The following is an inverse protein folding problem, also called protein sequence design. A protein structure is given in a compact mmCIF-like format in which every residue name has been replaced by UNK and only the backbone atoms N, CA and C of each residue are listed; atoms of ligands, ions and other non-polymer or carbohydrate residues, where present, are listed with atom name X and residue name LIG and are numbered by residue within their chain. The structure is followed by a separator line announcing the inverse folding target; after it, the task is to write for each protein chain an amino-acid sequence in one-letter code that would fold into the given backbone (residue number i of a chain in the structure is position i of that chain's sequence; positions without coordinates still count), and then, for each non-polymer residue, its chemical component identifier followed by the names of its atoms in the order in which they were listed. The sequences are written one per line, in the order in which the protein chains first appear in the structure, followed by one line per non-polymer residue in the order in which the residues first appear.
data_IF_460287948022
#
_entry.id   IF_460287948022
#
_cell.length_a   1.000
_cell.length_b   1.000
_cell.length_c   1.000
_cell.angle_alpha   90.00
_cell.angle_beta   90.00
_cell.angle_gamma   90.00
#
_symmetry.space_group_name_H-M   'P 1'
#
loop_
_entity.id
_entity.type
_entity.pdbx_description
1 polymer ?
#
# COMPACT_ATOMS: atom_id res chain seq x y z
N UNK A 1 51.78 -44.12 -51.65
CA UNK A 1 51.38 -43.02 -51.23
C UNK A 1 49.60 -42.73 -50.79
N UNK A 2 49.13 -43.62 -50.19
CA UNK A 2 47.86 -43.83 -50.28
C UNK A 2 47.22 -44.17 -48.66
N UNK A 3 48.56 -44.75 -47.16
CA UNK A 3 48.20 -44.73 -46.50
C UNK A 3 48.39 -43.31 -44.94
N UNK A 4 49.26 -42.55 -45.28
CA UNK A 4 48.96 -41.68 -44.59
C UNK A 4 48.09 -40.65 -44.29
N UNK A 5 47.45 -40.48 -45.49
CA UNK A 5 46.13 -39.37 -45.70
C UNK A 5 45.00 -39.61 -44.76
N UNK A 6 44.46 -41.05 -45.05
CA UNK A 6 43.37 -41.58 -44.17
C UNK A 6 43.51 -41.22 -42.44
N UNK A 7 44.78 -41.86 -41.88
CA UNK A 7 44.52 -41.86 -40.67
C UNK A 7 44.93 -40.28 -40.19
N UNK A 8 45.66 -39.24 -41.22
CA UNK A 8 45.46 -38.09 -40.91
C UNK A 8 44.65 -37.45 -40.72
N UNK A 9 43.38 -37.66 -41.90
CA UNK A 9 42.43 -37.22 -42.21
C UNK A 9 41.24 -37.25 -40.82
N UNK A 10 41.62 -38.64 -40.40
CA UNK A 10 40.36 -39.11 -39.18
C UNK A 10 40.69 -38.30 -37.81
N UNK A 11 41.96 -38.04 -37.61
CA UNK A 11 42.63 -37.47 -36.82
C UNK A 11 42.38 -36.08 -36.04
N UNK A 12 42.22 -35.51 -37.64
CA UNK A 12 41.66 -33.83 -37.69
C UNK A 12 40.56 -33.47 -37.68
N UNK A 13 39.18 -34.78 -38.15
CA UNK A 13 38.08 -34.38 -37.83
C UNK A 13 37.90 -34.71 -36.57
N UNK A 14 38.04 -35.62 -35.69
CA UNK A 14 38.07 -35.99 -34.38
C UNK A 14 38.47 -34.66 -33.73
N UNK A 15 39.29 -34.20 -33.60
CA UNK A 15 40.07 -33.02 -32.77
C UNK A 15 38.92 -31.65 -33.18
N UNK A 16 38.85 -31.49 -34.63
CA UNK A 16 37.53 -30.72 -35.23
C UNK A 16 36.46 -30.71 -34.10
N UNK A 17 36.03 -32.29 -33.83
CA UNK A 17 34.65 -32.14 -33.19
C UNK A 17 34.78 -32.07 -31.73
N UNK A 18 35.69 -32.41 -31.38
CA UNK A 18 35.92 -32.34 -29.74
C UNK A 18 35.99 -30.88 -29.02
N UNK A 19 36.88 -29.88 -29.98
CA UNK A 19 36.85 -28.66 -29.87
C UNK A 19 35.73 -27.62 -30.22
N UNK A 20 34.26 -28.40 -31.21
CA UNK A 20 33.18 -27.61 -31.69
C UNK A 20 32.68 -28.03 -30.67
N UNK A 21 32.46 -29.35 -30.00
CA UNK A 21 31.64 -29.80 -28.77
C UNK A 21 31.67 -28.84 -27.36
N UNK A 22 33.36 -28.77 -27.33
CA UNK A 22 33.90 -27.66 -26.10
C UNK A 22 33.12 -26.45 -26.04
N UNK A 23 33.72 -25.80 -27.09
CA UNK A 23 33.01 -24.52 -27.78
C UNK A 23 31.55 -24.49 -27.02
N UNK A 24 30.78 -25.19 -28.46
CA UNK A 24 29.34 -25.01 -27.71
C UNK A 24 28.92 -25.79 -26.54
N UNK A 25 29.53 -26.21 -25.25
CA UNK A 25 29.60 -26.18 -23.87
C UNK A 25 29.63 -24.79 -23.70
N UNK A 26 30.95 -24.22 -23.74
CA UNK A 26 31.40 -23.07 -22.78
C UNK A 26 30.58 -22.04 -23.32
N UNK A 27 30.03 -22.11 -24.65
CA UNK A 27 28.87 -21.20 -25.16
C UNK A 27 27.84 -20.80 -24.39
N UNK A 28 27.15 -22.25 -24.61
CA UNK A 28 25.56 -22.64 -23.74
C UNK A 28 25.66 -22.26 -22.52
N UNK A 29 26.77 -22.44 -21.28
CA UNK A 29 27.26 -22.20 -20.26
C UNK A 29 27.18 -20.30 -19.98
N UNK A 30 27.97 -19.95 -20.85
CA UNK A 30 28.48 -18.44 -20.55
C UNK A 30 27.11 -17.59 -21.32
N UNK A 31 26.69 -18.00 -22.32
CA UNK A 31 25.32 -17.37 -22.30
C UNK A 31 23.89 -16.75 -21.19
N UNK A 32 24.17 -17.96 -20.83
CA UNK A 32 23.22 -17.57 -19.24
C UNK A 32 23.49 -16.58 -18.48
N UNK A 33 24.59 -15.98 -18.79
CA UNK A 33 25.61 -15.05 -17.59
C UNK A 33 25.47 -13.33 -18.08
N UNK A 34 25.40 -13.36 -19.60
CA UNK A 34 25.43 -11.70 -19.70
C UNK A 34 25.00 -11.12 -19.78
N UNK A 35 23.99 -9.76 -19.47
CA UNK A 35 22.71 -9.32 -19.88
C UNK A 35 23.26 -8.90 -21.16
N UNK A 36 22.57 -9.51 -22.47
CA UNK A 36 22.66 -8.61 -24.11
C UNK A 36 22.35 -7.09 -23.79
N UNK A 37 21.39 -6.50 -23.53
CA UNK A 37 21.22 -5.29 -23.54
C UNK A 37 22.16 -4.15 -23.40
N UNK A 38 23.18 -4.65 -22.46
CA UNK A 38 24.13 -3.89 -22.20
C UNK A 38 25.58 -3.36 -23.26
N UNK A 39 25.84 -3.82 -23.76
CA UNK A 39 26.14 -4.34 -25.12
C UNK A 39 25.77 -3.51 -26.50
N UNK A 40 24.00 -3.67 -26.45
CA UNK A 40 23.41 -3.25 -27.57
C UNK A 40 22.68 -1.97 -27.37
N UNK A 41 22.51 -1.54 -26.16
CA UNK A 41 22.00 0.19 -25.62
C UNK A 41 23.01 0.63 -25.37
N UNK A 42 23.90 0.44 -25.49
CA UNK A 42 25.44 1.54 -25.34
C UNK A 42 26.53 1.77 -26.33
N UNK A 43 27.20 2.61 -26.47
CA UNK A 43 28.60 2.84 -27.46
C UNK A 43 29.67 2.07 -26.78
N UNK A 44 30.78 1.65 -27.54
CA UNK A 44 31.72 1.07 -26.78
C UNK A 44 32.61 2.07 -26.48
N UNK A 45 32.93 3.09 -27.33
CA UNK A 45 33.53 4.45 -26.05
C UNK A 45 33.05 5.27 -24.92
N UNK A 46 32.12 4.95 -25.10
CA UNK A 46 30.89 5.40 -23.48
C UNK A 46 31.25 4.19 -22.31
N UNK A 47 31.28 2.91 -22.81
CA UNK A 47 31.83 1.75 -22.20
C UNK A 47 33.55 1.71 -21.98
N UNK A 48 33.79 1.93 -22.42
CA UNK A 48 35.22 2.36 -22.41
C UNK A 48 35.72 3.39 -20.97
N UNK A 49 35.23 4.33 -21.75
CA UNK A 49 35.60 5.52 -20.63
C UNK A 49 34.80 5.48 -19.34
N UNK A 50 33.71 4.82 -18.79
CA UNK A 50 33.65 4.25 -17.59
C UNK A 50 34.09 3.21 -16.93
N UNK A 51 34.49 2.22 -17.61
CA UNK A 51 35.50 1.33 -17.30
C UNK A 51 36.95 1.80 -16.63
N UNK A 52 37.62 3.14 -17.65
CA UNK A 52 38.54 3.66 -16.69
C UNK A 52 37.74 4.46 -15.74
N UNK A 53 37.24 5.06 -15.42
CA UNK A 53 36.97 6.08 -14.39
C UNK A 53 36.89 5.14 -12.98
N UNK A 54 36.12 3.83 -13.41
CA UNK A 54 35.64 2.70 -12.14
C UNK A 54 36.53 2.42 -11.60
N UNK A 55 37.95 2.08 -12.84
CA UNK A 55 39.13 1.45 -12.28
C UNK A 55 39.79 2.47 -11.68
N UNK A 56 39.88 3.11 -11.98
CA UNK A 56 41.41 4.36 -11.29
C UNK A 56 40.52 4.96 -9.72
N UNK A 57 39.21 4.99 -10.03
CA UNK A 57 38.17 5.19 -8.39
C UNK A 57 38.23 3.65 -7.49
N UNK A 58 38.32 2.52 -7.72
CA UNK A 58 39.20 1.31 -7.24
C UNK A 58 40.43 1.26 -6.48
N UNK A 59 40.95 2.06 -6.92
CA UNK A 59 42.76 2.30 -6.67
C UNK A 59 42.55 2.60 -5.34
N UNK A 60 41.48 3.83 -4.88
CA UNK A 60 41.72 4.45 -3.86
C UNK A 60 40.14 4.37 -2.88
N UNK A 61 39.18 3.31 -3.30
CA UNK A 61 38.23 2.93 -2.88
C UNK A 61 37.74 1.31 -3.08
N UNK A 62 37.28 1.01 -1.75
CA UNK A 62 37.34 -0.14 -1.41
C UNK A 62 35.36 -0.37 -2.27
N UNK A 63 35.52 -0.80 -3.20
CA UNK A 63 35.06 -1.59 -4.01
C UNK A 63 33.17 -2.09 -3.60
N UNK A 64 33.40 -2.93 -3.02
CA UNK A 64 32.62 -3.11 -2.04
C UNK A 64 31.49 -2.53 -0.93
N UNK A 65 32.35 -1.85 -0.45
CA UNK A 65 31.79 -0.53 0.27
C UNK A 65 31.16 0.70 -0.66
N UNK A 66 32.41 1.05 -0.94
CA UNK A 66 31.72 2.85 -1.64
C UNK A 66 31.44 3.02 -3.24
N UNK A 67 31.29 1.88 -3.80
CA UNK A 67 30.56 1.79 -4.75
C UNK A 67 28.93 1.77 -5.16
N UNK A 68 28.84 2.59 -5.01
CA UNK A 68 26.65 2.74 -5.24
C UNK A 68 26.21 1.98 -6.13
N UNK A 69 25.25 0.87 -6.56
CA UNK A 69 24.52 0.12 -7.30
C UNK A 69 23.29 0.95 -7.24
N UNK A 70 22.62 0.80 -8.68
CA UNK A 70 21.07 1.39 -8.38
C UNK A 70 20.19 0.78 -7.91
N UNK A 71 20.55 -0.27 -7.04
CA UNK A 71 20.18 -0.74 -6.19
C UNK A 71 20.63 -0.25 -4.56
N UNK A 72 21.78 0.86 -4.28
CA UNK A 72 22.03 1.24 -3.05
C UNK A 72 20.79 2.34 -3.20
N UNK A 73 20.99 3.49 -3.98
CA UNK A 73 20.13 4.53 -4.45
C UNK A 73 18.72 4.17 -4.37
N UNK A 74 18.25 3.49 -5.05
CA UNK A 74 16.61 2.81 -4.92
C UNK A 74 16.28 1.94 -4.00
N UNK A 75 16.86 1.23 -3.43
CA UNK A 75 16.50 0.51 -2.21
C UNK A 75 16.56 0.87 -0.87
N UNK A 76 17.05 1.65 -0.65
CA UNK A 76 18.18 3.11 0.56
C UNK A 76 16.63 3.79 0.79
N UNK A 77 15.61 4.23 -0.18
CA UNK A 77 14.99 5.48 -0.07
C UNK A 77 14.38 5.55 -0.51
N UNK A 78 13.75 3.96 -1.59
CA UNK A 78 12.37 3.79 -1.54
C UNK A 78 11.70 4.77 -3.11
N UNK A 79 12.45 4.82 -4.19
CA UNK A 79 11.72 4.97 -5.00
C UNK A 79 11.59 3.99 -5.96
N UNK A 80 10.76 3.34 -6.83
CA UNK A 80 10.43 2.45 -7.95
C UNK A 80 10.79 3.34 -9.16
N UNK A 81 11.15 3.31 -10.02
CA UNK A 81 11.21 3.77 -11.33
C UNK A 81 11.02 2.74 -12.21
N UNK A 82 9.45 2.25 -12.48
CA UNK A 82 9.05 1.31 -13.91
C UNK A 82 8.66 2.15 -14.73
N UNK A 83 9.04 2.34 -16.08
CA UNK A 83 8.02 3.09 -17.10
C UNK A 83 7.22 2.03 -17.48
N UNK A 84 5.76 1.71 -17.45
CA UNK A 84 4.55 0.98 -17.33
C UNK A 84 4.17 1.11 -15.79
N UNK A 85 4.27 1.09 -14.64
CA UNK A 85 3.76 1.20 -13.05
C UNK A 85 3.39 2.46 -12.06
N UNK A 86 1.80 2.19 -12.44
CA UNK A 86 1.35 2.92 -11.30
C UNK A 86 1.74 3.19 -10.32
N UNK A 87 2.14 4.34 -9.59
CA UNK A 87 2.63 4.32 -7.90
C UNK A 87 1.57 5.11 -7.17
N UNK A 88 1.39 3.88 -6.29
CA UNK A 88 0.99 4.31 -4.71
C UNK A 88 -0.43 4.81 -5.09
N UNK A 89 -1.50 4.09 -5.66
CA UNK A 89 -2.64 4.29 -4.91
C UNK A 89 -3.42 3.30 -4.33
N UNK A 90 -3.30 3.17 -3.19
CA UNK A 90 -3.67 2.62 -2.49
C UNK A 90 -5.17 3.03 -1.89
N UNK A 91 -5.69 1.66 -1.93
CA UNK A 91 -7.43 1.97 -1.54
C UNK A 91 -7.57 1.68 0.10
N UNK A 92 -7.98 2.09 0.70
CA UNK A 92 -8.44 1.85 2.09
C UNK A 92 -9.69 0.89 2.65
N UNK A 93 -9.39 0.00 2.63
CA UNK A 93 -10.59 -0.57 3.69
C UNK A 93 -10.72 -0.83 4.60
N UNK A 94 -11.84 -0.04 4.99
CA UNK A 94 -12.11 0.52 6.36
C UNK A 94 -13.67 0.09 6.86
N UNK A 95 -13.84 0.60 8.02
CA UNK A 95 -15.67 0.96 8.38
C UNK A 95 -15.75 -0.45 9.60
N UNK A 96 -16.85 -1.66 9.25
CA UNK A 96 -17.15 -2.46 9.94
C UNK A 96 -16.37 -3.93 9.54
N UNK A 97 -15.00 -3.74 9.28
CA UNK A 97 -14.20 -4.90 8.59
C UNK A 97 -12.80 -5.22 10.04
N UNK A 98 -12.72 -6.73 10.00
CA UNK A 98 -11.48 -7.08 11.16
C UNK A 98 -10.25 -6.04 11.27
N UNK A 99 -9.81 -5.71 10.23
CA UNK A 99 -8.71 -4.48 10.44
C UNK A 99 -8.81 -3.74 9.46
N UNK A 100 -8.11 -2.39 9.25
CA UNK A 100 -7.80 -1.61 8.43
C UNK A 100 -6.80 -2.34 7.55
N UNK A 101 -6.80 -2.17 6.25
CA UNK A 101 -6.02 -2.48 4.52
C UNK A 101 -5.96 -1.22 3.78
N UNK A 102 -4.87 -1.37 3.38
CA UNK A 102 -4.42 -0.55 2.63
C UNK A 102 -4.62 -1.47 1.41
N UNK A 103 -4.58 -1.59 0.40
CA UNK A 103 -4.36 -2.52 -1.31
C UNK A 103 -4.17 -1.55 -2.28
N UNK A 104 -2.51 -2.26 -2.52
CA UNK A 104 -2.18 -1.47 -3.70
C UNK A 104 -3.32 -1.62 -4.74
N UNK A 105 -3.78 -0.31 -5.99
CA UNK A 105 -4.30 -0.66 -6.85
C UNK A 105 -4.29 -2.19 -8.33
N UNK A 106 -2.31 -2.26 -8.03
CA UNK A 106 -2.43 -3.50 -8.49
C UNK A 106 -2.47 -4.81 -8.05
N UNK A 107 -1.94 -5.04 -6.84
CA UNK A 107 -2.78 -5.44 -5.96
C UNK A 107 -4.42 -5.84 -6.05
N UNK A 108 -5.24 -5.09 -6.18
CA UNK A 108 -6.80 -5.78 -6.47
C UNK A 108 -6.72 -6.35 -7.29
N UNK A 109 -5.94 -6.48 -8.16
CA UNK A 109 -6.43 -7.06 -9.32
C UNK A 109 -5.44 -8.50 -9.90
N UNK A 110 -4.39 -8.56 -9.11
CA UNK A 110 -2.80 -9.34 -9.20
C UNK A 110 -3.21 -10.63 -9.77
N UNK A 111 -3.96 -11.37 -10.62
CA UNK A 111 -4.33 -12.39 -11.33
C UNK A 111 -4.36 -11.73 -12.91
N UNK A 112 -4.51 -10.72 -13.25
CA UNK A 112 -4.84 -10.37 -14.21
C UNK A 112 -4.16 -9.40 -15.37
N UNK A 113 -2.46 -8.89 -15.21
CA UNK A 113 -1.97 -7.99 -15.64
C UNK A 113 -1.95 -8.15 -17.36
N UNK A 114 -2.08 -9.22 -17.97
CA UNK A 114 -1.63 -9.64 -18.88
C UNK A 114 -3.27 -10.01 -20.31
N UNK A 115 -4.41 -10.01 -18.97
CA UNK A 115 -5.45 -10.78 -19.80
C UNK A 115 -6.39 -9.23 -20.38
N UNK A 116 -6.75 -8.99 -21.32
CA UNK A 116 -8.37 -8.29 -21.86
C UNK A 116 -8.84 -8.60 -21.05
N UNK A 117 -9.94 -7.72 -20.33
CA UNK A 117 -11.13 -7.45 -19.84
C UNK A 117 -10.55 -8.07 -18.07
N UNK A 118 -9.96 -7.08 -17.59
CA UNK A 118 -9.27 -7.14 -16.71
C UNK A 118 -11.08 -6.89 -15.27
N UNK A 119 -11.20 -7.57 -14.42
CA UNK A 119 -12.20 -7.36 -13.70
C UNK A 119 -11.95 -8.39 -12.49
N UNK A 120 -12.80 -7.51 -10.87
CA UNK A 120 -13.05 -7.99 -9.90
C UNK A 120 -14.45 -7.75 -9.71
N UNK A 121 -15.27 -9.01 -9.56
CA UNK A 121 -16.67 -8.91 -9.30
C UNK A 121 -16.96 -8.49 -7.30
N UNK A 122 -17.89 -7.56 -6.88
CA UNK A 122 -18.01 -7.87 -5.54
C UNK A 122 -17.70 -8.62 -4.57
N UNK A 123 -18.13 -9.69 -5.28
CA UNK A 123 -18.61 -11.02 -4.38
C UNK A 123 -17.31 -11.62 -4.06
N UNK A 124 -16.26 -11.45 -5.35
CA UNK A 124 -14.64 -11.91 -4.89
C UNK A 124 -13.96 -11.07 -4.44
N UNK A 125 -14.49 -9.73 -4.59
CA UNK A 125 -13.83 -9.26 -3.64
C UNK A 125 -13.94 -9.36 -1.84
N UNK A 126 -15.67 -9.39 -1.81
CA UNK A 126 -16.20 -9.27 -0.16
C UNK A 126 -15.38 -10.84 -0.17
N UNK A 127 -15.40 -11.77 -0.44
CA UNK A 127 -15.11 -13.18 0.01
C UNK A 127 -13.47 -13.37 0.06
N UNK A 128 -12.78 -12.77 -0.35
CA UNK A 128 -11.26 -12.33 -0.73
C UNK A 128 -10.46 -11.94 0.69
N UNK A 129 -11.96 -10.90 0.85
CA UNK A 129 -10.91 -9.86 1.93
C UNK A 129 -12.34 -10.78 3.85
N UNK A 130 -12.65 -11.38 3.38
CA UNK A 130 -13.36 -12.64 4.59
C UNK A 130 -14.59 -11.36 5.05
N UNK A 131 -15.21 -10.92 4.35
CA UNK A 131 -16.39 -9.79 4.33
C UNK A 131 -17.65 -10.58 4.01
N UNK A 132 -18.24 -11.57 5.13
CA UNK A 132 -19.16 -12.33 4.68
C UNK A 132 -20.79 -11.50 5.61
N UNK A 133 -20.90 -10.58 6.06
CA UNK A 133 -21.60 -10.13 7.39
C UNK A 133 -21.74 -8.40 6.81
N UNK A 134 -22.30 -8.59 5.91
CA UNK A 134 -22.52 -6.49 5.38
C UNK A 134 -23.90 -6.08 5.29
N UNK A 135 -24.09 -4.98 5.42
CA UNK A 135 -25.78 -4.22 5.26
C UNK A 135 -25.27 -3.45 3.86
N UNK A 136 -24.17 -3.07 3.88
CA UNK A 136 -23.57 -1.82 2.72
C UNK A 136 -22.43 -1.64 2.07
N UNK A 137 -21.64 -1.37 1.42
CA UNK A 137 -20.75 -1.21 0.71
C UNK A 137 -20.58 0.65 0.59
N UNK A 138 -19.80 1.52 0.89
CA UNK A 138 -19.48 2.93 0.09
C UNK A 138 -18.41 3.07 -0.30
N UNK A 139 -18.33 3.73 -1.43
CA UNK A 139 -17.17 4.25 -2.11
C UNK A 139 -16.52 5.31 -2.22
N UNK A 140 -15.59 6.03 -2.03
CA UNK A 140 -14.91 6.99 -1.43
C UNK A 140 -14.12 7.33 -2.92
N UNK A 141 -14.30 8.49 -3.58
CA UNK A 141 -13.36 9.08 -4.92
C UNK A 141 -12.48 9.65 -5.03
N UNK A 142 -11.19 9.84 -5.11
CA UNK A 142 -10.15 10.87 -5.19
C UNK A 142 -11.09 12.81 -5.38
N UNK A 143 -11.96 12.79 -6.03
CA UNK A 143 -12.67 13.69 -6.35
C UNK A 143 -13.12 14.35 -5.08
N UNK A 144 -13.60 13.33 -4.13
CA UNK A 144 -14.53 13.87 -2.83
C UNK A 144 -15.95 13.66 -3.00
N UNK A 145 -16.26 12.56 -4.22
CA UNK A 145 -17.70 12.07 -3.99
C UNK A 145 -17.45 10.60 -3.31
N UNK A 146 -18.94 10.27 -3.30
CA UNK A 146 -18.88 8.83 -2.33
C UNK A 146 -20.28 8.58 -3.47
N UNK A 147 -20.49 7.25 -3.14
CA UNK A 147 -21.26 6.45 -3.76
C UNK A 147 -21.38 4.94 -2.52
N UNK A 148 -22.63 5.09 -1.67
CA UNK A 148 -23.65 4.14 -1.42
C UNK A 148 -24.27 3.00 -2.16
N UNK A 149 -23.86 1.58 -1.42
CA UNK A 149 -24.61 0.72 -2.34
C UNK A 149 -25.07 -0.51 -1.13
N UNK A 150 -26.58 -0.43 -1.48
CA UNK A 150 -26.75 -1.30 -0.43
C UNK A 150 -26.69 -3.06 -1.07
N UNK A 151 -26.54 -3.63 0.20
CA UNK A 151 -26.45 -5.81 -0.12
C UNK A 151 -27.26 -5.74 -1.59
N UNK A 152 -28.37 -6.02 -1.39
CA UNK A 152 -29.50 -6.40 -1.98
C UNK A 152 -29.51 -5.31 -3.74
N UNK A 153 -28.63 -4.65 -3.50
CA UNK A 153 -28.43 -3.43 -4.93
C UNK A 153 -27.57 -4.29 -5.73
N UNK A 154 -26.02 -4.95 -4.72
CA UNK A 154 -24.80 -5.83 -5.45
C UNK A 154 -26.02 -7.16 -6.04
N UNK A 155 -25.75 -6.81 -7.66
CA UNK A 155 -26.02 -7.95 -8.29
C UNK A 155 -24.30 -8.28 -8.73
N UNK A 156 -24.85 -9.59 -9.62
CA UNK A 156 -23.41 -10.42 -10.20
C UNK A 156 -22.89 -9.68 -11.58
N UNK A 157 -23.67 -8.41 -11.31
CA UNK A 157 -22.81 -7.36 -12.42
C UNK A 157 -21.52 -6.26 -11.89
N UNK A 158 -22.23 -6.28 -10.62
CA UNK A 158 -21.37 -5.11 -10.01
C UNK A 158 -19.75 -5.98 -9.79
N UNK A 159 -18.96 -5.09 -10.82
CA UNK A 159 -17.60 -4.84 -10.67
C UNK A 159 -16.56 -3.96 -10.37
N UNK A 160 -15.52 -4.45 -9.66
CA UNK A 160 -14.44 -3.25 -10.27
C UNK A 160 -13.52 -3.63 -11.11
N UNK A 161 -13.04 -2.45 -11.70
CA UNK A 161 -12.13 -2.49 -12.67
C UNK A 161 -10.79 -1.78 -12.36
N UNK A 162 -9.51 -1.44 -13.15
CA UNK A 162 -9.06 -0.75 -13.41
C UNK A 162 -9.16 0.44 -14.30
N UNK A 163 -8.82 1.30 -13.31
CA UNK A 163 -8.28 3.07 -13.57
C UNK A 163 -7.34 3.55 -13.46
N UNK A 164 -7.20 4.65 -14.43
CA UNK A 164 -5.71 5.13 -14.21
C UNK A 164 -5.34 5.83 -13.17
N UNK A 165 -6.21 6.04 -12.25
CA UNK A 165 -6.11 6.91 -10.92
C UNK A 165 -6.62 5.87 -9.95
N UNK A 166 -6.84 4.60 -10.01
CA UNK A 166 -7.20 3.58 -9.21
C UNK A 166 -7.84 2.66 -9.92
N UNK A 167 -9.28 2.75 -8.80
CA UNK A 167 -9.70 1.25 -9.18
C UNK A 167 -11.48 2.02 -9.49
N UNK A 168 -12.12 1.78 -10.78
CA UNK A 168 -13.47 1.97 -10.66
C UNK A 168 -14.77 0.94 -10.48
N UNK A 169 -15.71 1.16 -9.95
CA UNK A 169 -16.37 0.36 -9.78
C UNK A 169 -17.74 0.52 -11.12
N UNK A 170 -18.30 -0.40 -11.45
CA UNK A 170 -19.44 -0.60 -12.60
C UNK A 170 -20.36 -1.63 -12.14
N UNK A 171 -21.94 -1.59 -12.73
CA UNK A 171 -22.70 -2.12 -12.71
C UNK A 171 -24.10 -1.87 -13.64
N UNK A 172 -23.85 -2.81 -14.42
CA UNK A 172 -24.64 -2.54 -15.64
C UNK A 172 -26.64 -2.41 -15.01
N UNK A 173 -26.66 -2.86 -14.19
CA UNK A 173 -27.97 -2.96 -13.10
C UNK A 173 -28.29 -1.39 -12.21
N UNK A 174 -27.19 -0.65 -12.52
CA UNK A 174 -26.97 0.33 -11.22
C UNK A 174 -27.07 1.62 -12.44
N UNK A 175 -27.76 2.63 -11.99
CA UNK A 175 -27.78 4.12 -12.94
C UNK A 175 -26.53 4.58 -13.24
N UNK A 176 -25.79 5.10 -13.99
CA UNK A 176 -24.39 5.32 -14.22
C UNK A 176 -23.75 6.45 -13.56
N UNK A 177 -24.23 7.17 -12.90
CA UNK A 177 -23.49 7.96 -12.00
C UNK A 177 -23.38 7.29 -10.99
N UNK A 178 -23.68 6.08 -10.30
CA UNK A 178 -23.16 5.13 -9.14
C UNK A 178 -21.79 4.76 -9.57
N UNK A 179 -21.13 4.90 -10.95
CA UNK A 179 -19.94 3.80 -11.47
C UNK A 179 -18.96 4.86 -10.85
N UNK A 180 -18.63 4.67 -9.69
CA UNK A 180 -17.85 5.46 -8.88
C UNK A 180 -16.26 5.61 -9.28
N UNK A 181 -14.98 6.61 -9.74
CA UNK A 181 -14.47 6.16 -10.64
C UNK A 181 -12.56 6.75 -9.75
N UNK A 182 -11.70 6.18 -9.62
CA UNK A 182 -10.78 6.94 -8.88
C UNK A 182 -10.76 6.62 -7.36
N UNK A 183 -11.38 5.36 -7.35
CA UNK A 183 -11.84 4.81 -5.85
C UNK A 183 -10.80 4.65 -4.70
N UNK A 184 -10.34 5.28 -3.77
CA UNK A 184 -9.56 5.47 -2.65
C UNK A 184 -9.80 4.92 -1.27
N UNK A 185 -11.27 4.73 -1.20
CA UNK A 185 -11.78 4.01 -0.04
C UNK A 185 -12.94 3.77 0.13
N UNK A 186 -12.95 2.19 0.82
CA UNK A 186 -13.93 1.61 0.59
C UNK A 186 -14.47 2.02 2.22
N UNK A 187 -15.50 1.76 2.64
CA UNK A 187 -16.23 1.54 4.07
C UNK A 187 -17.09 0.37 3.69
N UNK A 188 -16.75 -0.27 4.93
CA UNK A 188 -18.17 -1.36 4.81
C UNK A 188 -18.91 -1.21 5.92
N UNK A 189 -20.30 -1.65 6.00
CA UNK A 189 -20.79 -1.26 7.33
C UNK A 189 -21.54 -2.61 6.99
N UNK A 190 -21.64 -3.30 8.76
CA UNK A 190 -22.14 -4.64 8.97
C UNK A 190 -23.12 -4.30 9.38
N UNK A 191 -24.65 -5.17 9.57
CA UNK A 191 -26.07 -5.57 9.91
C UNK A 191 -25.34 -4.82 11.36
N UNK A 192 -24.46 -5.69 12.34
CA UNK A 192 -23.77 -5.62 13.61
C UNK A 192 -24.17 -4.36 13.91
N UNK A 193 -24.20 -4.03 15.00
CA UNK A 193 -23.75 -2.43 16.02
C UNK A 193 -23.00 -2.69 17.11
N UNK A 194 -21.63 -2.86 17.23
CA UNK A 194 -21.39 -3.45 18.63
C UNK A 194 -21.12 -2.32 19.26
N UNK A 195 -20.94 -1.02 18.76
CA UNK A 195 -20.56 0.28 19.50
C UNK A 195 -21.89 0.70 20.32
N UNK A 196 -21.61 0.97 21.03
CA UNK A 196 -22.94 1.60 22.18
C UNK A 196 -22.49 3.51 22.38
N UNK A 197 -23.57 4.69 21.99
CA UNK A 197 -22.96 5.75 21.84
C UNK A 197 -24.31 6.21 23.07
N UNK A 198 -24.00 6.52 24.64
CA UNK A 198 -25.42 6.90 25.15
C UNK A 198 -26.14 5.34 25.18
N UNK A 199 -27.73 5.83 24.46
CA UNK A 199 -28.71 4.73 24.36
C UNK A 199 -28.60 4.53 22.97
N UNK A 200 -28.00 4.86 21.91
CA UNK A 200 -27.94 4.16 20.51
C UNK A 200 -26.74 3.50 20.59
N UNK A 201 -27.23 2.40 19.58
CA UNK A 201 -26.00 1.58 19.14
C UNK A 201 -25.84 1.60 17.58
N UNK A 202 -24.69 1.50 17.58
CA UNK A 202 -23.98 1.85 15.83
C UNK A 202 -22.65 0.65 15.68
N UNK A 203 -22.13 1.46 14.58
CA UNK A 203 -20.69 0.44 13.90
C UNK A 203 -20.00 2.09 13.64
N UNK A 204 -18.67 1.55 13.98
CA UNK A 204 -17.79 2.34 13.33
C UNK A 204 -17.89 2.90 11.62
N UNK A 205 -18.26 1.53 11.26
CA UNK A 205 -18.19 2.30 9.50
C UNK A 205 -19.59 3.16 9.65
N UNK A 206 -20.52 2.51 10.35
CA UNK A 206 -21.66 3.80 10.12
C UNK A 206 -21.40 5.06 10.48
N UNK A 207 -20.14 4.88 11.45
CA UNK A 207 -19.78 6.85 11.73
C UNK A 207 -18.80 7.52 10.68
N UNK A 208 -17.91 6.61 10.31
CA UNK A 208 -17.28 7.32 9.48
C UNK A 208 -18.07 7.54 7.74
N UNK A 209 -19.09 7.30 7.71
CA UNK A 209 -20.23 7.92 6.68
C UNK A 209 -20.93 9.15 7.28
N UNK A 210 -20.88 9.25 8.48
CA UNK A 210 -21.48 10.51 9.11
C UNK A 210 -20.56 11.18 8.98
N UNK A 211 -20.83 12.80 9.30
CA UNK A 211 -20.45 13.80 9.60
C UNK A 211 -18.58 13.49 10.52
N UNK A 212 -17.52 13.62 9.47
CA UNK A 212 -15.74 13.20 9.96
C UNK A 212 -15.49 14.31 10.26
N UNK A 213 -14.62 14.96 11.03
CA UNK A 213 -13.26 16.03 11.46
C UNK A 213 -12.40 15.09 11.09
N UNK A 214 -11.68 16.28 10.49
CA UNK A 214 -9.73 15.75 10.18
C UNK A 214 -9.10 16.74 11.24
N UNK A 215 -8.19 15.72 11.75
CA UNK A 215 -7.01 16.45 12.85
C UNK A 215 -5.98 16.36 12.64
N UNK A 216 -4.83 16.83 13.32
CA UNK A 216 -3.40 16.43 12.93
C UNK A 216 -2.78 16.32 14.56
N UNK A 217 -2.09 15.17 14.19
CA UNK A 217 -1.83 14.47 15.77
C UNK A 217 -0.17 14.43 15.52
N UNK A 218 0.71 13.97 16.52
CA UNK A 218 2.10 13.36 16.74
C UNK A 218 2.88 14.04 16.05
N UNK A 219 2.53 15.62 16.19
CA UNK A 219 3.41 16.91 15.63
C UNK A 219 4.79 16.88 16.52
N UNK A 220 5.61 16.31 15.92
CA UNK A 220 7.01 16.34 16.23
C UNK A 220 8.01 16.95 15.64
N UNK A 221 9.13 18.22 16.39
CA UNK A 221 10.29 18.44 15.78
C UNK A 221 11.14 17.21 15.48
N UNK A 222 11.35 16.96 14.55
CA UNK A 222 12.79 15.74 14.02
C UNK A 222 13.78 16.68 13.95
N UNK A 223 14.85 16.06 14.14
CA UNK A 223 16.66 16.80 14.16
C UNK A 223 17.43 15.62 13.47
N UNK A 224 18.36 16.15 12.43
CA UNK A 224 18.98 15.11 11.56
C UNK A 224 20.07 15.64 11.53
N UNK A 225 21.60 15.35 12.51
CA UNK A 225 22.53 16.01 11.84
C UNK A 225 23.33 14.97 10.80
N UNK A 226 23.48 15.66 9.62
CA UNK A 226 24.10 14.98 8.39
C UNK A 226 25.97 14.72 8.55
N UNK A 227 25.56 13.24 8.12
CA UNK A 227 27.31 12.74 8.41
C UNK A 227 28.32 12.99 7.17
N UNK A 228 28.01 13.84 6.71
CA UNK A 228 28.31 14.12 5.06
C UNK A 228 28.63 15.43 5.10
N UNK A 229 28.01 16.43 6.40
CA UNK A 229 28.54 18.15 5.93
C UNK A 229 28.48 18.38 7.65
N UNK A 230 28.25 17.75 8.20
CA UNK A 230 28.08 17.84 10.32
C UNK A 230 27.08 18.48 10.59
N UNK A 231 26.00 19.30 9.50
CA UNK A 231 25.24 20.46 9.64
C UNK A 231 23.68 19.42 10.33
N UNK A 232 23.16 20.26 11.28
CA UNK A 232 21.65 19.78 11.68
C UNK A 232 20.78 20.10 10.93
N UNK A 233 19.89 19.31 10.75
CA UNK A 233 18.42 20.13 9.87
C UNK A 233 17.35 19.69 10.68
N UNK A 234 16.24 20.48 10.79
CA UNK A 234 14.99 20.42 11.61
C UNK A 234 13.89 20.29 10.73
N UNK A 235 13.18 19.70 10.98
CA UNK A 235 11.88 19.47 9.99
C UNK A 235 10.50 18.75 11.01
N UNK A 236 9.34 19.09 10.84
CA UNK A 236 8.19 18.46 11.31
C UNK A 236 7.55 17.46 10.97
N UNK A 237 7.49 17.10 11.63
CA UNK A 237 6.62 15.36 10.90
C UNK A 237 4.89 15.69 11.83
N UNK A 238 4.01 14.88 11.09
CA UNK A 238 2.91 14.92 11.69
C UNK A 238 2.03 13.78 10.72
N UNK A 239 1.13 13.59 11.31
CA UNK A 239 0.20 12.87 10.61
C UNK A 239 -1.68 13.25 10.78
N UNK A 240 -2.52 13.31 9.44
CA UNK A 240 -3.98 13.67 9.48
C UNK A 240 -4.70 12.01 9.40
N UNK A 241 -5.79 12.15 10.71
CA UNK A 241 -6.73 11.47 10.64
C UNK A 241 -8.08 11.98 10.84
N UNK A 242 -8.89 11.21 10.51
CA UNK A 242 -10.10 11.87 10.46
C UNK A 242 -10.94 10.52 11.16
N UNK A 243 -12.02 10.54 11.29
CA UNK A 243 -13.40 10.30 12.20
C UNK A 243 -14.27 11.14 12.72
N UNK A 244 -15.28 10.72 14.03
CA UNK A 244 -16.49 10.91 13.81
C UNK A 244 -15.91 11.82 15.27
N UNK A 245 -16.70 13.36 15.18
CA UNK A 245 -15.66 14.11 16.48
C UNK A 245 -16.75 13.95 17.32
N UNK A 246 -16.61 14.09 18.82
CA UNK A 246 -16.88 13.63 19.91
C UNK A 246 -17.99 14.85 20.40
N UNK A 247 -18.00 16.29 19.89
CA UNK A 247 -19.08 16.85 20.26
C UNK A 247 -20.32 16.75 18.91
N UNK A 248 -20.29 15.84 18.24
CA UNK A 248 -21.17 15.84 17.55
C UNK A 248 -21.61 13.95 17.54
N UNK A 249 -21.41 13.20 18.43
CA UNK A 249 -21.38 11.74 19.25
C UNK A 249 -22.26 12.43 20.47
N UNK A 250 -21.83 13.48 21.31
CA UNK A 250 -22.80 13.10 22.40
C UNK A 250 -23.18 14.83 22.58
N UNK A 251 -23.84 15.09 23.25
CA UNK A 251 -24.08 16.44 24.02
C UNK A 251 -23.10 16.60 24.64
N UNK A 252 -22.01 17.20 24.93
CA UNK A 252 -21.08 17.32 25.75
C UNK A 252 -20.99 17.98 26.41
N UNK A 253 -22.31 19.26 26.74
CA UNK A 253 -22.46 20.27 27.68
C UNK A 253 -23.16 19.69 28.64
N UNK A 254 -23.81 18.69 28.64
CA UNK A 254 -24.75 18.10 29.51
C UNK A 254 -23.82 16.87 30.86
N UNK A 255 -22.50 16.94 30.42
CA UNK A 255 -21.94 16.13 31.00
C UNK A 255 -20.55 16.95 31.86
N UNK A 256 -20.13 16.16 32.76
CA UNK A 256 -18.55 16.80 33.03
C UNK A 256 -17.80 15.86 32.87
N UNK A 257 -17.76 15.07 32.29
CA UNK A 257 -16.92 13.57 32.83
C UNK A 257 -17.40 12.57 31.53
N UNK A 258 -17.09 11.82 30.20
CA UNK A 258 -16.95 10.89 29.77
C UNK A 258 -16.44 9.39 30.65
N UNK A 259 -17.47 8.64 30.11
CA UNK A 259 -17.15 7.39 30.22
C UNK A 259 -16.81 6.47 28.90
N UNK A 260 -15.66 5.37 28.60
CA UNK A 260 -15.36 5.03 27.95
C UNK A 260 -15.25 3.52 28.36
N UNK A 261 -16.24 2.70 28.13
CA UNK A 261 -15.94 0.77 28.19
C UNK A 261 -15.33 0.35 26.94
N UNK A 262 -13.85 -0.44 27.07
CA UNK A 262 -13.38 -1.34 26.61
C UNK A 262 -13.20 -2.60 26.65
N UNK A 263 -12.99 -3.31 25.28
CA UNK A 263 -13.72 -4.63 24.58
C UNK A 263 -13.49 -5.59 26.08
N UNK A 264 -12.41 -5.04 27.04
CA UNK A 264 -11.79 -6.15 27.75
C UNK A 264 -12.66 -5.82 29.50
N UNK A 265 -13.08 -4.61 29.34
CA UNK A 265 -14.14 -4.20 30.30
C UNK A 265 -13.95 -3.63 31.32
N UNK A 266 -12.44 -2.81 30.68
CA UNK A 266 -12.10 -1.81 32.07
C UNK A 266 -12.66 -1.01 31.15
N UNK A 267 -12.85 0.27 32.27
CA UNK A 267 -12.99 1.40 32.11
C UNK A 267 -12.28 2.44 32.52
N UNK A 268 -12.41 4.00 31.26
CA UNK A 268 -11.58 5.12 31.26
C UNK A 268 -12.19 6.10 31.63
N UNK A 269 -12.47 7.00 32.08
CA UNK A 269 -12.82 8.34 32.18
C UNK A 269 -11.91 9.53 31.88
N UNK A 270 -12.61 10.37 31.30
CA UNK A 270 -11.65 11.92 30.80
C UNK A 270 -13.05 13.10 31.35
N UNK A 271 -12.49 14.13 31.60
CA UNK A 271 -13.28 15.44 31.56
C UNK A 271 -13.60 15.66 29.95
N UNK A 272 -14.63 16.54 30.32
CA UNK A 272 -15.25 16.92 29.17
C UNK A 272 -13.87 17.78 27.97
N UNK A 273 -13.45 18.78 28.66
CA UNK A 273 -12.31 19.34 28.44
C UNK A 273 -11.54 18.50 27.78
N UNK A 274 -11.25 17.53 28.08
CA UNK A 274 -9.42 17.11 27.60
C UNK A 274 -9.78 16.67 26.26
N UNK A 275 -11.34 16.16 26.02
CA UNK A 275 -11.66 14.82 24.94
C UNK A 275 -12.54 15.78 24.01
N UNK A 276 -13.35 17.34 23.85
CA UNK A 276 -14.47 17.94 23.27
C UNK A 276 -13.78 17.94 21.89
N UNK A 277 -12.48 18.03 21.29
CA UNK A 277 -11.53 18.51 20.26
C UNK A 277 -11.11 16.39 20.03
N UNK A 278 -11.40 15.31 20.75
CA UNK A 278 -11.56 14.03 20.03
C UNK A 278 -11.89 13.44 19.13
N UNK A 279 -11.57 12.80 17.89
CA UNK A 279 -12.42 11.56 17.37
C UNK A 279 -12.23 10.59 17.08
N UNK A 280 -13.46 9.68 17.49
CA UNK A 280 -13.41 8.38 17.43
C UNK A 280 -12.90 7.61 15.76
N UNK A 281 -12.45 7.27 15.62
CA UNK A 281 -11.82 6.38 14.56
C UNK A 281 -11.53 4.64 14.29
N UNK A 282 -11.43 4.13 13.18
CA UNK A 282 -10.45 2.90 13.43
C UNK A 282 -9.70 2.88 12.91
N UNK A 283 -8.33 2.41 13.58
CA UNK A 283 -7.08 2.21 13.19
C UNK A 283 -6.55 0.60 13.52
N UNK A 284 -5.96 0.04 12.62
CA UNK A 284 -5.75 -1.13 12.18
C UNK A 284 -7.46 -1.95 13.11
N UNK A 285 -7.06 -3.16 13.56
CA UNK A 285 -8.67 -3.80 14.27
C UNK A 285 -9.18 -2.87 15.34
N UNK A 286 -8.69 -1.65 15.79
CA UNK A 286 -8.93 -1.39 17.31
C UNK A 286 -9.97 0.04 16.44
N UNK A 287 -11.50 0.15 17.24
CA UNK A 287 -11.76 1.39 17.84
C UNK A 287 -10.99 2.42 18.54
N UNK A 288 -10.77 3.41 17.89
CA UNK A 288 -9.84 4.28 19.06
C UNK A 288 -10.55 5.76 19.27
N UNK A 289 -10.50 6.34 20.46
CA UNK A 289 -10.58 7.98 20.58
C UNK A 289 -8.88 8.53 20.44
N UNK A 290 -8.90 9.20 19.21
CA UNK A 290 -8.03 9.78 19.05
C UNK A 290 -7.85 11.21 20.03
N UNK A 291 -6.76 11.78 20.86
CA UNK A 291 -6.89 12.98 21.58
C UNK A 291 -5.88 14.14 21.10
N UNK A 292 -5.99 14.99 20.56
CA UNK A 292 -5.25 15.83 19.17
C UNK A 292 -3.92 16.13 19.95
N UNK A 293 -3.99 16.20 21.50
CA UNK A 293 -2.93 16.96 21.70
C UNK A 293 -2.22 15.84 22.77
N UNK A 294 -2.91 14.70 22.25
CA UNK A 294 -1.75 13.77 23.54
C UNK A 294 -1.46 12.73 22.60
N UNK A 295 -0.17 12.44 22.64
CA UNK A 295 0.83 10.97 21.99
C UNK A 295 -0.36 9.63 22.01
N UNK A 296 0.34 9.01 20.83
CA UNK A 296 -0.55 7.59 20.38
C UNK A 296 -0.53 6.70 22.32
N UNK A 297 0.55 6.70 23.02
CA UNK A 297 0.24 5.99 24.23
C UNK A 297 -0.84 6.29 25.28
N UNK A 298 -1.56 7.71 24.82
CA UNK A 298 -2.66 8.48 25.74
C UNK A 298 -3.87 8.36 24.70
N UNK A 299 -4.04 7.27 23.25
CA UNK A 299 -4.91 7.26 23.01
C UNK A 299 -5.82 6.26 23.44
N UNK A 300 -7.03 5.92 23.26
CA UNK A 300 -8.04 4.92 23.75
C UNK A 300 -8.27 3.87 22.97
N UNK A 301 -8.14 2.79 22.88
CA UNK A 301 -8.44 1.62 21.96
C UNK A 301 -9.52 0.58 22.31
N UNK A 302 -9.86 -0.11 21.64
CA UNK A 302 -11.10 -1.20 22.00
C UNK A 302 -12.11 -0.55 22.68
N UNK A 303 -12.63 0.55 22.09
CA UNK A 303 -13.99 1.13 22.39
C UNK A 303 -14.97 0.28 22.13
N UNK A 304 -16.12 0.29 23.53
CA UNK A 304 -17.37 -0.44 22.61
C UNK A 304 -18.25 0.20 23.12
N UNK A 305 -18.14 1.17 24.34
CA UNK A 305 -19.34 1.81 25.02
C UNK A 305 -18.69 2.96 25.00
N UNK A 306 -19.62 4.17 24.87
CA UNK A 306 -19.43 5.30 25.87
C UNK A 306 -20.23 6.18 25.96
N UNK A 307 -20.39 6.57 27.14
CA UNK A 307 -21.53 7.56 27.72
C UNK A 307 -21.18 8.83 28.45
N UNK A 308 -21.73 9.59 28.71
CA UNK A 308 -22.05 10.83 29.55
C UNK A 308 -22.11 10.47 31.31
N UNK A 309 -21.03 11.36 31.82
CA UNK A 309 -21.22 11.55 33.35
C UNK A 309 -21.84 12.33 34.53
#
# INVERSE_FOLDING_TARGET
MKSSKTKKAIKVVSILFGVAALVAIIFVVSMKQLPIRVLTDYTFSTLWEESITMHECAECHETEEEFHTCSTCHDEHGSVELPGLSFYNMIELTGDVAEVVFIPANHFFNTYSDLPNTFLTVDDFLTKWEITDYESLTLYTRDGEFVSINKDDITNNAMFLPYEDGIRFASDDLHVSTWAKGIVRIIIISEEKPLQIGQERTSIGRLLLGKTTSITVEEAKVMFRSEEDGLTREAITSSRVEGAAMADLLDLEKYENIEFTLKDGSIVVFPVEEIKDAILTKQRDFVVLIIPDKGRSDWVFDIIKIEGK
#
